data_IF_217805564279
#
_entry.id   IF_217805564279
#
_cell.length_a   1.000
_cell.length_b   1.000
_cell.length_c   1.000
_cell.angle_alpha   90.00
_cell.angle_beta   90.00
_cell.angle_gamma   90.00
#
_symmetry.space_group_name_H-M   'P 1'
#
loop_
_entity.id
_entity.type
_entity.pdbx_description
1 polymer ?
#
# COMPACT_ATOMS: atom_id res chain seq x y z
N UNK A 1 -28.33 5.85 -14.06
CA UNK A 1 -27.03 6.35 -14.24
C UNK A 1 -26.08 5.67 -14.56
N UNK A 2 -25.65 6.30 -15.78
CA UNK A 2 -23.59 5.44 -16.03
C UNK A 2 -23.16 4.98 -14.81
N UNK A 3 -22.19 3.86 -15.32
CA UNK A 3 -21.43 2.85 -14.31
C UNK A 3 -20.46 3.78 -14.51
N UNK A 4 -19.85 4.47 -13.05
CA UNK A 4 -18.33 4.99 -13.09
C UNK A 4 -17.58 4.31 -12.84
N UNK A 5 -16.72 3.84 -13.89
CA UNK A 5 -15.48 3.02 -13.99
C UNK A 5 -13.98 3.93 -13.45
N UNK A 6 -13.69 3.24 -12.25
CA UNK A 6 -12.24 3.89 -11.51
C UNK A 6 -11.03 4.20 -12.66
N UNK A 7 -10.33 3.35 -13.49
CA UNK A 7 -9.85 3.44 -14.50
C UNK A 7 -9.75 4.70 -15.46
N UNK A 8 -10.83 5.26 -15.69
CA UNK A 8 -10.92 6.55 -16.39
C UNK A 8 -10.14 7.70 -15.35
N UNK A 9 -10.11 7.58 -13.82
CA UNK A 9 -9.60 8.61 -13.41
C UNK A 9 -7.89 8.08 -12.96
N UNK A 10 -7.13 7.31 -13.84
CA UNK A 10 -6.16 7.05 -13.68
C UNK A 10 -4.74 7.38 -14.90
N UNK A 11 -4.15 8.14 -14.79
CA UNK A 11 -3.01 8.15 -15.93
C UNK A 11 -2.54 7.45 -16.13
N UNK A 12 -2.29 6.34 -15.29
CA UNK A 12 -1.25 4.85 -15.41
C UNK A 12 -2.09 3.69 -14.81
N UNK A 13 -2.04 2.90 -15.41
CA UNK A 13 -2.51 1.33 -14.89
C UNK A 13 -1.28 1.15 -13.66
N UNK A 14 -1.62 1.43 -12.63
CA UNK A 14 -0.67 -0.28 -11.60
C UNK A 14 0.79 0.31 -11.39
N UNK A 15 1.15 -0.88 -11.22
CA UNK A 15 2.85 -0.24 -11.26
C UNK A 15 3.45 0.29 -12.53
N UNK A 16 3.04 0.56 -13.97
CA UNK A 16 2.78 1.62 -14.54
C UNK A 16 3.10 3.46 -13.41
N UNK A 17 2.62 3.25 -12.78
CA UNK A 17 2.57 4.85 -12.02
C UNK A 17 4.14 4.88 -10.86
N UNK A 18 4.89 3.82 -10.92
CA UNK A 18 5.77 3.95 -10.02
C UNK A 18 7.08 4.69 -10.92
N UNK A 19 8.01 5.27 -9.90
CA UNK A 19 8.98 6.34 -10.34
C UNK A 19 9.47 5.37 -10.60
N UNK A 20 10.44 5.46 -12.09
CA UNK A 20 11.53 4.61 -12.50
C UNK A 20 13.00 4.47 -11.50
N UNK A 21 13.17 3.49 -11.72
CA UNK A 21 14.34 2.62 -10.65
C UNK A 21 15.82 4.05 -10.68
N UNK A 22 16.04 4.58 -11.98
CA UNK A 22 17.34 5.75 -11.71
C UNK A 22 16.69 6.84 -11.27
N UNK A 23 15.42 7.30 -11.31
CA UNK A 23 15.17 8.93 -10.82
C UNK A 23 14.31 8.13 -8.97
N UNK A 24 14.11 7.13 -8.93
CA UNK A 24 13.93 6.89 -7.57
C UNK A 24 15.31 7.00 -7.10
N UNK A 25 15.91 6.39 -7.31
CA UNK A 25 17.73 6.42 -6.64
C UNK A 25 17.99 7.55 -6.41
N UNK A 26 17.88 8.09 -7.49
CA UNK A 26 18.13 9.61 -7.25
C UNK A 26 17.76 10.69 -6.58
N UNK A 27 16.04 10.24 -6.11
CA UNK A 27 15.16 11.04 -4.64
C UNK A 27 16.29 10.27 -3.54
N UNK A 28 16.68 9.15 -3.60
CA UNK A 28 16.77 8.62 -2.08
C UNK A 28 17.99 8.79 -1.76
N UNK A 29 18.75 9.53 -2.82
CA UNK A 29 20.03 9.54 -2.43
C UNK A 29 20.13 10.72 -1.66
N UNK A 30 20.32 10.62 -0.23
CA UNK A 30 20.92 11.23 0.82
C UNK A 30 22.04 10.29 1.88
N UNK A 31 23.21 11.79 2.39
CA UNK A 31 24.00 11.74 3.35
C UNK A 31 23.43 10.87 4.55
N UNK A 32 22.45 11.15 5.12
CA UNK A 32 21.91 11.06 6.10
C UNK A 32 21.04 9.90 6.51
N UNK A 33 22.38 8.54 6.28
CA UNK A 33 21.39 7.55 7.26
C UNK A 33 22.39 7.41 8.77
N UNK A 34 21.01 7.66 9.29
CA UNK A 34 21.41 7.05 11.13
C UNK A 34 21.65 5.99 11.04
N UNK A 35 22.74 4.72 11.24
CA UNK A 35 23.01 3.47 11.35
C UNK A 35 22.32 3.19 12.79
N UNK A 36 21.39 2.04 12.49
CA UNK A 36 20.75 1.42 13.46
C UNK A 36 21.10 -0.22 13.05
N UNK A 37 21.92 -0.87 14.11
CA UNK A 37 22.29 -1.70 14.17
C UNK A 37 20.85 -3.34 14.37
N UNK A 38 19.87 -2.35 14.53
CA UNK A 38 18.87 -3.62 14.52
C UNK A 38 18.20 -3.09 13.24
N UNK A 39 18.24 -2.75 12.33
CA UNK A 39 17.36 -2.60 11.11
C UNK A 39 18.41 -3.62 10.49
N UNK A 40 17.56 -4.66 10.35
CA UNK A 40 18.38 -6.25 9.80
C UNK A 40 18.05 -5.99 8.25
N UNK A 41 17.01 -5.20 7.20
CA UNK A 41 16.87 -4.70 6.27
C UNK A 41 16.07 -3.46 5.65
N UNK A 42 16.47 -2.47 4.84
CA UNK A 42 16.35 -1.21 4.80
C UNK A 42 16.67 -0.88 3.36
N UNK A 43 16.73 -0.16 3.46
CA UNK A 43 16.74 1.26 2.16
C UNK A 43 18.52 0.54 1.57
N UNK A 44 19.50 0.35 2.40
CA UNK A 44 20.88 -0.01 1.78
C UNK A 44 20.53 -1.78 1.12
N UNK A 45 19.59 -2.29 0.85
CA UNK A 45 19.81 -3.27 0.50
C UNK A 45 18.52 -3.71 -0.46
N UNK A 46 17.30 -2.93 -0.41
CA UNK A 46 16.59 -2.70 -2.12
C UNK A 46 15.40 -3.74 -2.15
N UNK A 47 15.59 -4.54 -0.39
CA UNK A 47 14.19 -4.91 -0.36
C UNK A 47 12.96 -4.61 -0.06
N UNK A 48 11.53 -5.54 -0.54
CA UNK A 48 10.22 -5.44 -0.48
C UNK A 48 9.89 -4.88 0.72
N UNK A 49 10.39 -4.93 1.71
CA UNK A 49 10.15 -4.35 3.10
C UNK A 49 11.34 -4.16 4.26
N UNK A 50 10.81 -3.59 5.19
CA UNK A 50 12.17 -3.09 5.98
C UNK A 50 11.74 -4.16 7.16
N UNK A 51 12.88 -4.69 8.15
CA UNK A 51 13.17 -5.72 8.68
C UNK A 51 13.62 -4.79 10.64
N UNK A 52 12.77 -4.85 11.16
CA UNK A 52 13.51 -4.39 12.80
C UNK A 52 13.98 -5.22 13.69
N UNK A 53 14.52 -5.45 14.25
CA UNK A 53 15.16 -6.72 14.97
C UNK A 53 14.15 -6.27 16.57
N UNK A 54 13.56 -6.70 17.18
CA UNK A 54 12.61 -6.85 18.54
C UNK A 54 13.59 -7.27 19.84
N UNK A 55 14.81 -7.82 19.05
CA UNK A 55 15.17 -8.81 20.54
C UNK A 55 14.52 -10.24 20.25
N UNK A 56 15.34 -11.35 21.22
CA UNK A 56 14.51 -12.37 21.55
C UNK A 56 14.40 -13.52 20.17
N UNK A 57 15.23 -13.03 19.55
CA UNK A 57 14.32 -13.82 18.14
C UNK A 57 13.55 -13.29 17.43
N UNK A 58 12.75 -12.16 17.50
CA UNK A 58 11.49 -11.85 16.84
C UNK A 58 12.25 -10.47 16.19
N UNK A 59 11.42 -10.34 15.03
CA UNK A 59 11.86 -9.22 14.74
C UNK A 59 10.32 -8.42 13.98
N UNK A 60 10.14 -7.25 13.50
CA UNK A 60 8.89 -6.63 12.69
C UNK A 60 9.16 -6.94 11.25
N UNK A 61 7.98 -6.99 10.32
CA UNK A 61 8.58 -6.54 9.07
C UNK A 61 7.52 -5.24 8.86
N UNK A 62 7.85 -4.27 7.97
CA UNK A 62 6.86 -3.17 7.78
C UNK A 62 6.85 -3.19 6.11
N UNK A 63 5.89 -3.13 5.50
CA UNK A 63 5.38 -2.42 4.08
C UNK A 63 4.64 -2.14 4.12
N UNK A 64 4.64 -0.38 2.88
CA UNK A 64 3.82 -0.13 2.12
C UNK A 64 3.62 0.62 0.96
N UNK A 65 2.72 -0.39 0.57
CA UNK A 65 2.26 0.12 -0.77
C UNK A 65 1.12 0.51 -1.53
N UNK A 66 0.74 1.40 -2.39
CA UNK A 66 -0.28 1.50 -2.98
C UNK A 66 -0.37 2.57 -4.37
N UNK A 67 -1.38 2.11 -5.10
CA UNK A 67 -1.53 3.09 -6.33
C UNK A 67 -2.36 3.11 -6.68
N UNK A 68 -2.66 3.87 -7.92
CA UNK A 68 -4.09 4.29 -8.86
C UNK A 68 -4.61 2.90 -9.65
N UNK A 69 -6.05 3.01 -9.23
CA UNK A 69 -7.15 2.22 -9.78
C UNK A 69 -6.20 1.64 -11.57
N UNK A 70 -6.19 -0.32 -11.06
CA UNK A 70 -5.88 -0.87 -12.12
C UNK A 70 -7.18 -1.79 -12.83
N UNK A 71 -8.26 -1.43 -12.25
CA UNK A 71 -9.15 -2.47 -12.36
C UNK A 71 -10.95 -1.30 -12.39
N UNK A 72 -11.62 -1.59 -13.30
CA UNK A 72 -12.83 -0.75 -13.02
C UNK A 72 -14.39 -0.79 -11.77
N UNK A 73 -14.23 -1.70 -11.39
CA UNK A 73 -14.52 -2.12 -9.76
C UNK A 73 -13.99 -1.88 -8.89
N UNK A 74 -14.55 -0.78 -7.92
CA UNK A 74 -13.98 -0.37 -7.10
C UNK A 74 -13.77 -1.54 -5.41
N UNK A 75 -14.65 -2.07 -5.23
CA UNK A 75 -14.31 -3.43 -4.43
C UNK A 75 -13.21 -4.58 -5.10
N UNK A 76 -13.04 -4.61 -6.18
CA UNK A 76 -12.00 -5.74 -6.59
C UNK A 76 -10.75 -4.35 -6.30
N UNK A 77 -10.57 -3.59 -7.21
CA UNK A 77 -9.70 -2.34 -6.83
C UNK A 77 -9.44 -2.67 -5.20
N UNK A 78 -9.92 -1.80 -4.26
CA UNK A 78 -9.42 -2.64 -2.72
C UNK A 78 -9.02 -3.65 -2.28
N UNK A 79 -9.33 -4.80 -3.21
CA UNK A 79 -9.06 -6.39 -3.09
C UNK A 79 -7.53 -6.27 -3.79
N UNK A 80 -7.41 -6.08 -4.58
CA UNK A 80 -6.02 -6.06 -5.09
C UNK A 80 -4.71 -5.47 -4.52
N UNK A 81 -5.16 -4.03 -4.25
CA UNK A 81 -4.35 -2.97 -3.77
C UNK A 81 -3.58 -3.75 -2.02
N UNK A 82 -5.10 -4.28 -1.76
CA UNK A 82 -4.91 -5.16 -0.27
C UNK A 82 -3.37 -6.40 -0.45
N UNK A 83 -4.26 -6.93 -1.25
CA UNK A 83 -3.69 -8.22 -1.66
C UNK A 83 -1.72 -8.14 -1.98
N UNK A 84 -1.46 -6.79 -3.03
CA UNK A 84 -0.25 -6.30 -3.32
C UNK A 84 0.28 -6.02 -1.98
N UNK A 85 -0.34 -5.24 -0.87
CA UNK A 85 0.73 -4.50 -0.01
C UNK A 85 0.63 -5.70 1.11
N UNK A 86 -0.02 -6.81 1.15
CA UNK A 86 -0.04 -7.92 1.93
C UNK A 86 1.25 -8.84 1.57
N UNK A 87 1.36 -8.61 0.40
CA UNK A 87 2.43 -10.08 -0.80
C UNK A 87 3.98 -9.44 0.02
N UNK A 88 4.02 -8.14 0.54
CA UNK A 88 5.44 -8.47 0.56
C UNK A 88 5.87 -8.49 1.71
N UNK A 89 5.02 -9.28 2.85
CA UNK A 89 5.12 -9.29 4.32
C UNK A 89 5.47 -11.09 3.77
N UNK A 90 4.88 -11.97 3.61
CA UNK A 90 4.68 -12.84 2.63
C UNK A 90 5.72 -13.50 2.18
N UNK A 91 6.73 -12.56 0.91
CA UNK A 91 7.80 -12.41 0.52
C UNK A 91 9.13 -12.86 1.60
N UNK A 92 8.85 -11.74 2.44
CA UNK A 92 9.95 -11.97 3.44
C UNK A 92 9.76 -13.10 4.61
N UNK A 93 9.13 -14.33 4.31
CA UNK A 93 8.89 -15.25 5.18
C UNK A 93 7.76 -14.61 6.48
N UNK A 94 7.44 -13.52 6.46
CA UNK A 94 6.59 -13.37 7.71
C UNK A 94 4.86 -13.56 7.71
N UNK A 95 4.76 -13.26 8.89
CA UNK A 95 3.04 -13.25 9.26
C UNK A 95 2.34 -11.93 9.22
N UNK A 96 1.53 -11.52 8.57
CA UNK A 96 0.82 -10.62 8.87
C UNK A 96 0.29 -10.11 9.92
N UNK A 97 0.03 -9.01 11.09
CA UNK A 97 -0.34 -8.31 12.02
C UNK A 97 -1.47 -7.52 11.98
N UNK A 98 -1.13 -6.67 11.41
CA UNK A 98 -2.67 -5.73 10.92
C UNK A 98 -1.81 -4.44 9.46
N UNK A 99 -2.68 -3.81 9.54
CA UNK A 99 -3.01 -2.99 8.39
C UNK A 99 -3.24 -2.18 8.77
N UNK A 100 -2.84 -0.21 8.09
CA UNK A 100 -3.72 0.73 8.05
C UNK A 100 -4.00 1.27 6.76
N UNK A 101 -5.38 1.54 6.31
CA UNK A 101 -5.24 1.93 4.54
C UNK A 101 -4.87 3.67 4.43
N UNK A 102 -4.20 3.59 3.53
CA UNK A 102 -3.83 5.06 2.63
C UNK A 102 -4.64 4.96 1.57
N UNK A 103 -6.03 6.54 1.24
CA UNK A 103 -6.71 7.12 0.65
C UNK A 103 -6.44 8.19 0.06
N UNK A 104 -6.39 8.37 -0.84
CA UNK A 104 -6.10 9.32 -2.21
C UNK A 104 -7.68 9.40 -2.52
N UNK A 105 -8.63 10.27 -2.27
CA UNK A 105 -9.97 10.39 -2.79
C UNK A 105 -10.72 11.61 -3.50
N UNK A 106 -10.69 11.84 -4.33
CA UNK A 106 -11.10 12.92 -5.51
C UNK A 106 -12.56 13.38 -5.00
N UNK A 107 -12.84 13.92 -3.87
CA UNK A 107 -14.22 14.05 -3.59
C UNK A 107 -15.21 14.83 -4.35
N UNK A 108 -14.78 15.78 -4.93
CA UNK A 108 -15.46 16.49 -6.05
C UNK A 108 -15.96 16.02 -7.67
N UNK A 109 -15.26 14.38 -7.68
CA UNK A 109 -15.74 13.86 -9.28
C UNK A 109 -15.95 12.48 -8.74
N UNK A 110 -15.67 11.81 -7.50
CA UNK A 110 -15.71 10.67 -7.36
C UNK A 110 -16.85 10.37 -5.85
N UNK A 111 -17.96 9.76 -6.00
CA UNK A 111 -18.93 9.72 -5.07
C UNK A 111 -18.20 9.07 -4.04
N UNK A 112 -17.87 9.04 -2.37
CA UNK A 112 -17.92 8.67 -1.49
C UNK A 112 -17.88 6.98 -1.17
N UNK A 113 -19.27 6.86 -2.06
CA UNK A 113 -20.30 5.35 -1.84
C UNK A 113 -18.60 4.70 -2.53
N UNK A 114 -18.11 5.01 -3.32
CA UNK A 114 -17.31 4.03 -4.22
C UNK A 114 -16.05 4.14 -3.35
N UNK A 115 -15.25 4.63 -2.77
CA UNK A 115 -14.54 4.64 -1.84
C UNK A 115 -14.69 3.88 -0.37
N UNK A 116 -15.68 3.45 -0.25
CA UNK A 116 -16.40 2.61 1.24
C UNK A 116 -16.36 1.14 0.20
N UNK A 117 -16.70 0.91 -1.22
CA UNK A 117 -16.53 -0.12 -2.16
C UNK A 117 -14.80 -0.64 -1.79
N UNK A 118 -14.14 0.21 -2.09
CA UNK A 118 -12.64 0.24 -2.42
C UNK A 118 -12.43 -0.46 -0.82
N UNK A 119 -12.79 0.20 0.37
CA UNK A 119 -12.48 -0.20 1.45
C UNK A 119 -13.37 -1.34 2.16
N UNK A 120 -14.40 -1.89 1.67
CA UNK A 120 -14.84 -3.35 1.84
C UNK A 120 -14.05 -4.31 1.53
N UNK A 121 -13.74 -4.19 0.26
CA UNK A 121 -12.68 -4.85 -0.57
C UNK A 121 -11.54 -5.01 0.09
N UNK A 122 -10.97 -4.38 0.30
CA UNK A 122 -9.37 -3.78 1.52
C UNK A 122 -10.18 -5.29 2.27
N UNK A 123 -10.89 -4.50 3.63
CA UNK A 123 -11.63 -5.41 4.88
C UNK A 123 -11.91 -6.74 4.64
N UNK A 124 -12.38 -7.19 3.35
CA UNK A 124 -12.12 -8.67 3.05
C UNK A 124 -11.04 -9.56 2.74
N UNK A 125 -9.84 -8.83 2.32
CA UNK A 125 -8.73 -9.03 2.15
C UNK A 125 -8.01 -9.24 3.27
N UNK A 126 -8.21 -8.28 4.16
CA UNK A 126 -7.37 -8.29 5.37
C UNK A 126 -8.14 -9.41 6.34
N UNK A 127 -9.36 -9.80 6.55
CA UNK A 127 -10.07 -10.60 7.11
C UNK A 127 -9.56 -12.30 6.67
N UNK A 128 -9.36 -12.18 5.13
CA UNK A 128 -8.71 -13.37 4.46
C UNK A 128 -7.18 -13.66 4.79
N UNK A 129 -6.90 -12.84 5.56
CA UNK A 129 -5.11 -12.90 5.71
C UNK A 129 -5.58 -13.22 7.24
N UNK A 130 -6.41 -13.26 8.11
CA UNK A 130 -6.34 -13.04 9.46
C UNK A 130 -5.96 -12.21 10.48
N UNK A 131 -5.93 -10.59 9.43
CA UNK A 131 -5.60 -9.55 10.17
C UNK A 131 -6.60 -8.53 10.46
N UNK A 132 -6.99 -7.21 11.19
CA UNK A 132 -7.19 -6.11 11.44
C UNK A 132 -7.38 -5.21 10.10
N UNK A 133 -8.02 -4.74 9.62
CA UNK A 133 -7.96 -3.28 9.23
C UNK A 133 -8.33 -2.19 10.20
N UNK A 134 -7.29 -1.85 10.68
CA UNK A 134 -6.60 -1.29 11.70
C UNK A 134 -6.80 0.29 12.15
N UNK A 135 -7.18 1.12 11.28
CA UNK A 135 -7.16 2.36 10.72
C UNK A 135 -7.13 2.86 9.36
N UNK A 136 -6.18 4.53 9.52
CA UNK A 136 -5.83 4.36 8.05
C UNK A 136 -5.81 6.74 7.76
N UNK A 137 -5.41 6.29 7.62
CA UNK A 137 -5.49 7.91 6.87
C UNK A 137 -6.15 8.30 5.33
N UNK A 138 -6.52 9.82 5.37
CA UNK A 138 -7.25 9.86 4.05
C UNK A 138 -7.11 10.80 3.57
N UNK A 139 -6.77 11.52 2.38
CA UNK A 139 -6.59 12.79 1.59
C UNK A 139 -7.47 13.10 0.58
N UNK A 140 -8.06 14.33 0.24
CA UNK A 140 -8.77 14.79 -1.19
C UNK A 140 -7.33 14.76 -2.12
N UNK A 141 -7.79 14.14 -2.92
CA UNK A 141 -6.83 13.74 -3.93
C UNK A 141 -7.06 14.44 -5.62
N UNK A 142 -6.43 14.77 -6.65
CA UNK A 142 -6.70 15.19 -7.65
C UNK A 142 -7.24 13.38 -8.20
N UNK A 143 -6.57 12.01 -8.42
CA UNK A 143 -6.78 11.06 -8.90
C UNK A 143 -7.06 9.72 -6.98
N UNK A 144 -8.06 8.77 -7.64
CA UNK A 144 -8.25 7.85 -6.64
C UNK A 144 -6.66 6.99 -6.41
N UNK A 145 -5.73 6.67 -4.80
CA UNK A 145 -4.90 6.33 -4.59
C UNK A 145 -5.45 5.22 -3.40
N UNK A 146 -4.77 3.81 -3.63
CA UNK A 146 -5.67 3.39 -2.32
C UNK A 146 -4.44 2.19 -2.15
N UNK A 147 -3.72 1.77 -0.86
CA UNK A 147 -3.18 0.71 -0.70
C UNK A 147 -3.24 0.64 1.00
N UNK A 148 -1.87 -0.29 1.65
CA UNK A 148 -1.96 -0.64 2.77
C UNK A 148 -0.57 -0.16 3.68
N UNK A 149 -0.42 0.75 4.70
CA UNK A 149 0.73 -0.27 5.86
C UNK A 149 0.52 -1.58 6.59
N UNK A 150 1.85 -2.50 6.27
CA UNK A 150 1.05 -3.42 6.30
C UNK A 150 2.36 -4.03 7.59
N UNK A 151 2.16 -4.52 8.74
CA UNK A 151 2.95 -4.83 9.98
C UNK A 151 2.90 -6.26 10.15
#
# INVERSE_FOLDING_TARGET
MEEIKLTQFSHGAGCGCKIAPDMLEKILRSEASLPDSRLLVGYATSDDAAVYDLGNRQALISTTDFFLPIVNDAFDFGRIASANAISDVYAMGGKPLMAVAILGWPVETIPPELARQVLDGARQVCKDAGIPLAGGHSINSKEPIFGLAVT
#
